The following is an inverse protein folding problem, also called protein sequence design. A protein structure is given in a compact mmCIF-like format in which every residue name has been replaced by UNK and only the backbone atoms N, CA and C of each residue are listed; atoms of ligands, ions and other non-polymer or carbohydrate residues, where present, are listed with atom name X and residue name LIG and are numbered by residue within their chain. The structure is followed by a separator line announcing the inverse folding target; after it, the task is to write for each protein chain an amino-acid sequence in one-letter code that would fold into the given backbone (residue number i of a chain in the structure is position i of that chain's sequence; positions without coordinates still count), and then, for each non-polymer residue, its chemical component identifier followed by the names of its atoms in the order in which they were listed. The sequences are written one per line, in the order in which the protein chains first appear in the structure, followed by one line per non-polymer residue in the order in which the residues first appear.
data_IF_663618765922
#
_entry.id   IF_663618765922
#
_cell.length_a   1.000
_cell.length_b   1.000
_cell.length_c   1.000
_cell.angle_alpha   90.00
_cell.angle_beta   90.00
_cell.angle_gamma   90.00
#
_symmetry.space_group_name_H-M   'P 1'
#
loop_
_entity.id
_entity.type
_entity.pdbx_description
1 polymer ?
#
# COMPACT_ATOMS: atom_id res chain seq x y z
N UNK A 1 7.04 0.91 -8.02
CA UNK A 1 7.94 0.07 -7.12
C UNK A 1 8.30 0.87 -6.33
N UNK A 2 8.06 -0.11 -4.94
CA UNK A 2 9.15 0.79 -4.03
C UNK A 2 10.60 0.24 -3.59
N UNK A 3 11.88 1.08 -3.93
CA UNK A 3 13.20 0.61 -4.09
C UNK A 3 13.97 1.28 -2.79
N UNK A 4 13.90 1.14 -1.28
CA UNK A 4 14.11 1.55 -0.36
C UNK A 4 16.00 1.56 -0.44
N UNK A 5 16.40 3.05 -0.47
CA UNK A 5 17.90 2.84 -0.03
C UNK A 5 18.74 2.17 0.77
N UNK A 6 17.83 1.86 1.95
CA UNK A 6 18.49 1.35 3.38
C UNK A 6 17.33 0.46 3.63
N UNK A 7 17.92 -0.51 5.04
CA UNK A 7 16.81 -1.64 4.96
C UNK A 7 16.13 -1.03 6.18
N UNK A 8 14.54 -0.04 5.82
CA UNK A 8 14.13 0.38 6.60
C UNK A 8 12.75 0.71 6.36
N UNK A 9 11.69 0.67 8.05
CA UNK A 9 10.18 0.28 7.67
C UNK A 9 9.76 1.94 6.60
N UNK A 10 9.03 1.98 5.79
CA UNK A 10 8.34 2.18 4.66
C UNK A 10 7.27 2.95 4.75
N UNK A 11 6.92 3.75 4.92
CA UNK A 11 4.99 4.52 4.92
C UNK A 11 5.10 5.20 3.63
N UNK A 12 3.81 4.62 2.72
CA UNK A 12 3.03 5.63 1.74
C UNK A 12 1.98 5.66 2.08
N UNK A 13 1.23 6.55 1.67
CA UNK A 13 0.06 7.53 1.81
C UNK A 13 -0.46 7.58 0.35
N UNK A 14 -1.52 6.72 0.20
CA UNK A 14 -2.65 6.74 -0.49
C UNK A 14 -3.50 8.27 -0.56
N UNK A 15 -3.88 8.64 -1.90
CA UNK A 15 -4.76 9.86 -2.36
C UNK A 15 -5.58 9.70 -1.35
N UNK A 16 -6.09 11.05 -0.99
CA UNK A 16 -7.33 11.33 -0.01
C UNK A 16 -8.74 11.68 -0.88
N UNK A 17 -8.31 11.72 -1.90
CA UNK A 17 -9.87 11.81 -3.10
C UNK A 17 -8.91 11.16 -4.24
N UNK A 18 -9.60 9.66 -4.29
CA UNK A 18 -9.40 9.28 -5.79
C UNK A 18 -10.74 9.30 -5.92
N UNK A 19 -10.48 8.94 -7.49
CA UNK A 19 -11.39 8.87 -8.28
C UNK A 19 -12.34 7.30 -8.37
N UNK A 20 -13.32 6.45 -8.85
CA UNK A 20 -14.07 5.58 -9.14
C UNK A 20 -13.01 4.72 -9.89
N UNK A 21 -12.71 3.73 -9.59
CA UNK A 21 -11.50 2.66 -10.59
C UNK A 21 -10.37 2.93 -10.43
N UNK A 22 -9.66 4.08 -9.79
CA UNK A 22 -8.25 4.52 -9.24
C UNK A 22 -7.60 3.03 -8.84
N UNK A 23 -6.70 2.89 -9.55
CA UNK A 23 -5.22 1.69 -9.22
C UNK A 23 -4.23 2.60 -8.23
N UNK A 24 -4.22 1.78 -7.55
CA UNK A 24 -2.90 1.85 -7.03
C UNK A 24 -1.90 0.35 -6.85
N UNK A 25 -0.52 0.30 -7.53
CA UNK A 25 -0.18 -1.02 -7.20
C UNK A 25 1.46 -0.81 -6.42
N UNK A 26 1.32 -1.03 -5.21
CA UNK A 26 2.50 -1.64 -4.43
C UNK A 26 3.80 -2.74 -4.65
N UNK A 27 5.04 -2.20 -4.96
CA UNK A 27 5.68 -3.16 -5.15
C UNK A 27 6.60 -3.22 -4.53
N UNK A 28 7.16 -4.55 -3.72
CA UNK A 28 8.30 -4.31 -2.70
C UNK A 28 9.48 -4.69 -3.38
N UNK A 29 10.19 -3.81 -3.96
CA UNK A 29 11.37 -3.71 -4.88
C UNK A 29 12.25 -4.54 -4.32
N UNK A 30 12.54 -4.45 -3.28
CA UNK A 30 14.27 -4.83 -2.48
C UNK A 30 13.57 -5.85 -2.19
N UNK A 31 12.66 -6.65 -2.25
CA UNK A 31 12.59 -7.78 -1.15
C UNK A 31 13.17 -8.39 0.32
N UNK A 32 12.64 -6.95 1.05
CA UNK A 32 13.02 -6.80 2.22
C UNK A 32 11.67 -6.49 3.56
N UNK A 33 10.59 -6.32 3.24
CA UNK A 33 9.40 -6.31 3.77
C UNK A 33 8.98 -7.31 4.43
N UNK A 34 9.80 -8.84 4.51
CA UNK A 34 9.58 -9.53 5.87
C UNK A 34 10.04 -9.15 7.23
N UNK A 35 10.89 -8.28 6.85
CA UNK A 35 11.84 -7.87 8.22
C UNK A 35 11.82 -5.88 8.32
N UNK A 36 11.36 -5.61 7.28
CA UNK A 36 10.87 -3.94 7.03
C UNK A 36 9.57 -4.06 6.14
N UNK A 37 8.70 -3.95 6.91
CA UNK A 37 6.99 -3.99 6.34
C UNK A 37 6.98 -2.52 6.05
N UNK A 38 6.29 -2.20 5.07
CA UNK A 38 5.94 -1.15 3.92
C UNK A 38 4.18 -1.19 4.24
N UNK A 39 4.23 0.01 4.75
CA UNK A 39 3.01 0.30 5.41
C UNK A 39 2.10 1.51 4.86
N UNK A 40 0.91 1.33 4.30
CA UNK A 40 0.27 1.69 2.99
C UNK A 40 -0.83 2.68 4.06
N UNK A 41 -0.80 3.61 3.92
CA UNK A 41 -2.16 4.66 4.78
C UNK A 41 -3.17 4.90 3.85
N UNK A 42 -4.52 4.85 3.93
CA UNK A 42 -5.39 5.07 3.04
C UNK A 42 -5.74 6.98 3.24
N UNK A 43 -5.08 7.46 3.84
CA UNK A 43 -5.33 8.83 3.82
C UNK A 43 -6.72 9.02 4.84
N UNK A 44 -7.64 10.10 4.37
CA UNK A 44 -8.71 9.87 5.02
C UNK A 44 -9.96 9.06 4.47
N UNK A 45 -9.39 7.75 3.29
CA UNK A 45 -10.61 6.92 3.21
C UNK A 45 -10.37 5.70 4.23
N UNK A 46 -10.36 4.63 3.62
CA UNK A 46 -10.09 3.42 4.16
C UNK A 46 -9.59 2.37 3.40
N UNK A 47 -8.96 1.07 3.53
CA UNK A 47 -8.69 -0.16 3.00
C UNK A 47 -9.00 -1.33 3.46
N UNK A 48 -10.12 -1.96 2.86
CA UNK A 48 -10.83 -3.22 3.34
C UNK A 48 -11.52 -3.01 4.95
N UNK A 49 -11.81 -1.59 4.93
CA UNK A 49 -12.32 -1.98 6.65
C UNK A 49 -11.12 -0.46 7.65
N UNK A 50 -9.88 -0.85 6.92
CA UNK A 50 -8.69 -0.23 8.06
C UNK A 50 -8.08 1.05 7.64
N UNK A 51 -7.66 1.64 8.27
CA UNK A 51 -6.87 2.91 8.05
C UNK A 51 -5.74 2.65 7.33
N UNK A 52 -5.24 1.40 7.48
CA UNK A 52 -4.03 0.85 6.42
C UNK A 52 -3.89 -0.10 6.59
N UNK A 53 -2.90 -0.57 5.51
CA UNK A 53 -2.80 -1.95 4.75
C UNK A 53 -1.14 -2.26 5.02
N UNK A 54 -0.78 -3.52 5.58
CA UNK A 54 0.79 -3.33 6.00
C UNK A 54 1.21 -4.98 4.64
N UNK A 55 2.42 -4.23 3.92
CA UNK A 55 2.64 -5.37 2.96
C UNK A 55 3.89 -6.05 3.54
N UNK A 56 4.46 -6.94 4.09
CA UNK A 56 4.94 -7.49 5.02
C UNK A 56 6.02 -9.07 3.99
N UNK A 57 5.36 -9.01 2.99
CA UNK A 57 5.96 -10.39 2.30
C UNK A 57 6.77 -9.99 1.00
N UNK A 58 8.25 -10.42 1.26
CA UNK A 58 9.60 -10.26 0.36
C UNK A 58 8.84 -10.47 -1.18
N UNK A 59 9.27 -8.97 -1.61
CA UNK A 59 8.63 -9.19 -3.49
C UNK A 59 7.21 -8.97 -3.35
N UNK A 60 6.39 -9.19 -2.66
CA UNK A 60 5.01 -8.84 -2.10
C UNK A 60 4.66 -7.69 -2.99
N UNK A 61 2.93 -7.98 -3.29
CA UNK A 61 2.56 -7.06 -4.16
C UNK A 61 1.30 -6.36 -3.59
N UNK A 62 1.24 -5.64 -3.58
CA UNK A 62 -0.47 -5.11 -3.18
C UNK A 62 -0.73 -4.33 -3.88
N UNK A 63 -2.32 -4.26 -4.54
CA UNK A 63 -2.94 -4.18 -5.86
C UNK A 63 -4.39 -3.28 -4.80
N UNK A 64 -4.22 -1.96 -5.06
CA UNK A 64 -5.65 -1.73 -4.25
C UNK A 64 -6.52 -0.85 -5.22
N UNK A 65 -7.50 -1.14 -5.77
CA UNK A 65 -8.72 -0.07 -6.10
C UNK A 65 -9.83 0.42 -5.54
N UNK A 66 -10.17 2.11 -6.11
CA UNK A 66 -10.90 2.44 -4.96
C UNK A 66 -12.58 2.15 -5.95
N UNK A 67 -13.31 1.86 -4.92
CA UNK A 67 -14.51 1.48 -5.61
C UNK A 67 -15.66 2.52 -5.65
N UNK A 68 -15.03 4.05 -5.15
CA UNK A 68 -15.63 5.07 -4.95
C UNK A 68 -16.16 5.24 -3.33
N UNK A 69 -15.84 4.05 -2.40
CA UNK A 69 -15.98 4.55 -0.91
C UNK A 69 -14.42 3.84 -0.20
N UNK A 70 -13.91 3.03 -0.61
CA UNK A 70 -12.82 2.47 0.28
C UNK A 70 -11.54 2.41 -0.93
N UNK A 71 -10.88 1.21 -0.69
CA UNK A 71 -9.55 1.13 -1.35
C UNK A 71 -10.01 -0.31 -1.11
N UNK A 72 -10.03 -1.70 -2.11
CA UNK A 72 -10.11 -2.89 -2.23
C UNK A 72 -8.63 -3.13 -2.71
N UNK A 73 -7.90 -3.61 -1.52
CA UNK A 73 -7.09 -5.02 -1.60
C UNK A 73 -7.54 -6.14 -2.71
N UNK A 74 -7.12 -6.45 -3.34
CA UNK A 74 -7.08 -7.33 -4.05
C UNK A 74 -5.44 -8.63 -3.94
#
# INVERSE_FOLDING_TARGET
MIRKTSGSRTSIVLPASPEVGRQAVLIDGKGDASTNPITISAGSTKINGAATYTLDTNRGVARLIYDGTEWVAA
#
